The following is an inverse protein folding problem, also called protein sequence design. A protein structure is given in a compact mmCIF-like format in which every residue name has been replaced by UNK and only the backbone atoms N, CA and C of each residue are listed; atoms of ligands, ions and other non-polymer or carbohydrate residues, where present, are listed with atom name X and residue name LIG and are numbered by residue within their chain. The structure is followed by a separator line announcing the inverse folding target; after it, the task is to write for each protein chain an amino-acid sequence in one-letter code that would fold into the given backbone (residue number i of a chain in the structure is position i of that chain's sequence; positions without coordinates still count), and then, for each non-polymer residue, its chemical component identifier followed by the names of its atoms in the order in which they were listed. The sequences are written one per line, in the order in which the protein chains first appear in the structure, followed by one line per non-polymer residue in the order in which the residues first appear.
data_IF_822794664251
#
_entry.id   IF_822794664251
#
_cell.length_a   1.000
_cell.length_b   1.000
_cell.length_c   1.000
_cell.angle_alpha   90.00
_cell.angle_beta   90.00
_cell.angle_gamma   90.00
#
_symmetry.space_group_name_H-M   'P 1'
#
loop_
_entity.id
_entity.type
_entity.pdbx_description
1 polymer ?
#
# COMPACT_ATOMS: atom_id res chain seq x y z
N UNK A 1 0.03 -5.83 -11.07
CA UNK A 1 -0.56 -7.02 -10.60
C UNK A 1 -0.50 -6.66 -8.81
N UNK A 2 -1.55 -6.84 -8.08
CA UNK A 2 -1.58 -6.08 -7.29
C UNK A 2 -0.77 -6.90 -6.20
N UNK A 3 0.54 -6.17 -5.70
CA UNK A 3 1.56 -7.02 -4.88
C UNK A 3 0.84 -6.60 -3.43
N UNK A 4 0.10 -7.21 -2.79
CA UNK A 4 -0.02 -7.56 -1.13
C UNK A 4 1.69 -8.14 -0.88
N UNK A 5 2.06 -7.75 0.05
CA UNK A 5 3.56 -7.93 0.73
C UNK A 5 2.63 -9.10 1.60
N UNK A 6 3.04 -10.48 1.33
CA UNK A 6 2.72 -11.29 2.13
C UNK A 6 3.27 -11.46 3.38
N UNK A 7 2.36 -11.79 4.46
CA UNK A 7 2.99 -11.77 5.83
C UNK A 7 4.23 -12.80 6.14
N UNK A 8 4.14 -13.95 5.23
CA UNK A 8 4.93 -14.76 4.66
C UNK A 8 6.34 -14.32 4.08
N UNK A 9 6.90 -13.19 3.57
CA UNK A 9 7.77 -12.87 2.83
C UNK A 9 9.08 -12.80 3.59
N UNK A 10 9.91 -13.32 3.68
CA UNK A 10 11.25 -13.46 4.22
C UNK A 10 12.35 -12.21 4.39
N UNK A 11 11.47 -11.23 3.47
CA UNK A 11 12.45 -10.23 3.33
C UNK A 11 12.31 -9.04 4.92
N UNK A 12 13.12 -8.52 4.91
CA UNK A 12 13.03 -7.16 6.06
C UNK A 12 12.68 -6.47 5.71
N UNK A 13 11.22 -6.29 6.83
CA UNK A 13 10.12 -4.79 6.41
C UNK A 13 10.58 -4.18 7.45
N UNK A 14 11.25 -2.82 7.20
CA UNK A 14 11.51 -1.92 8.26
C UNK A 14 10.28 -0.99 8.30
N UNK A 15 8.53 -1.13 8.31
CA UNK A 15 7.98 -0.26 8.42
C UNK A 15 6.53 -1.21 9.27
N UNK A 16 5.98 0.09 10.09
CA UNK A 16 4.79 -1.20 11.15
C UNK A 16 3.59 -0.12 10.94
N UNK A 17 2.53 -0.45 10.88
CA UNK A 17 1.30 0.27 11.41
C UNK A 17 0.73 -0.11 12.75
N UNK A 18 0.91 0.39 13.90
CA UNK A 18 0.84 0.46 14.87
C UNK A 18 -0.74 0.43 15.69
N UNK A 19 -0.89 -0.54 15.86
CA UNK A 19 -2.72 -0.23 16.49
C UNK A 19 -2.94 0.73 17.44
N UNK A 20 -1.77 0.84 18.40
CA UNK A 20 -1.91 1.67 19.73
C UNK A 20 -1.55 2.83 19.13
N UNK A 21 -1.06 3.24 17.88
CA UNK A 21 -0.63 4.74 17.49
C UNK A 21 -2.46 5.03 16.33
N UNK A 22 -2.90 6.06 16.82
CA UNK A 22 -3.90 6.48 15.85
C UNK A 22 -3.56 7.74 15.19
N UNK A 23 -3.47 7.07 14.05
CA UNK A 23 -3.89 7.72 12.64
C UNK A 23 -4.48 9.17 12.32
N UNK A 24 -3.96 10.25 12.73
CA UNK A 24 -4.74 11.78 12.85
C UNK A 24 -5.45 12.09 11.96
N UNK A 25 -5.46 11.34 10.28
CA UNK A 25 -6.56 11.31 9.44
C UNK A 25 -7.56 10.88 9.42
N UNK A 26 -7.01 9.66 9.90
CA UNK A 26 -8.59 8.62 9.85
C UNK A 26 -9.27 8.51 11.32
N UNK A 27 -8.32 8.99 12.70
CA UNK A 27 -9.59 8.30 13.69
C UNK A 27 -9.06 6.98 13.73
N UNK A 28 -8.24 6.54 13.07
CA UNK A 28 -8.67 4.89 13.89
C UNK A 28 -6.52 4.42 14.23
N UNK A 29 -6.43 3.06 14.79
CA UNK A 29 -5.03 2.72 14.72
C UNK A 29 -5.00 1.38 13.80
N UNK A 30 -3.58 1.60 13.14
CA UNK A 30 -3.04 0.35 12.45
C UNK A 30 -3.37 -0.90 12.40
N UNK A 31 -2.90 -1.47 11.36
CA UNK A 31 -3.92 -2.69 11.22
C UNK A 31 -2.59 -4.33 12.04
N UNK A 32 -1.92 -3.53 12.57
CA UNK A 32 -0.44 -4.24 13.29
C UNK A 32 0.22 -5.13 12.23
N UNK A 33 0.22 -4.41 10.89
CA UNK A 33 1.56 -5.58 9.48
C UNK A 33 2.15 -3.73 9.39
N UNK A 34 3.30 -4.74 8.60
CA UNK A 34 3.90 -3.91 7.42
C UNK A 34 3.22 -3.03 6.55
N UNK A 35 3.43 -2.05 6.29
CA UNK A 35 2.88 -0.79 5.28
C UNK A 35 2.84 -1.31 3.76
N UNK A 36 1.10 -1.40 3.36
CA UNK A 36 1.07 -2.29 1.95
C UNK A 36 1.44 -2.17 1.31
N UNK A 37 1.91 -2.12 -0.45
CA UNK A 37 2.57 -1.67 -1.39
C UNK A 37 1.59 -2.26 -2.54
N UNK A 38 0.92 -1.49 -3.55
CA UNK A 38 0.65 -2.04 -5.16
C UNK A 38 1.23 -1.83 -5.66
N UNK A 39 1.81 -2.54 -6.44
CA UNK A 39 3.02 -2.38 -7.10
C UNK A 39 1.95 -2.68 -8.87
N UNK A 40 2.47 -1.50 -9.75
CA UNK A 40 1.67 -1.53 -11.01
C UNK A 40 1.93 -1.97 -12.05
N UNK A 41 3.36 -2.54 -11.91
CA UNK A 41 4.35 -2.88 -12.96
C UNK A 41 3.88 -3.86 -14.06
N UNK A 42 4.05 -3.83 -15.50
CA UNK A 42 3.73 -5.18 -16.59
C UNK A 42 4.01 -6.11 -16.28
N UNK A 43 5.08 -6.67 -15.72
CA UNK A 43 5.80 -7.90 -14.83
C UNK A 43 5.15 -8.45 -13.78
N UNK A 44 4.82 -9.99 -14.14
CA UNK A 44 4.40 -10.20 -12.92
C UNK A 44 5.51 -10.75 -12.00
N UNK A 45 5.49 -10.43 -10.65
CA UNK A 45 6.02 -10.66 -9.39
C UNK A 45 5.90 -12.15 -8.91
N UNK A 46 6.89 -12.74 -8.23
CA UNK A 46 6.84 -14.00 -7.74
C UNK A 46 7.09 -13.56 -6.20
N UNK A 47 6.28 -14.83 -5.37
CA UNK A 47 6.46 -14.83 -4.10
C UNK A 47 7.29 -14.55 -3.67
N UNK A 48 7.79 -13.74 -2.38
CA UNK A 48 9.34 -14.01 -1.57
C UNK A 48 10.31 -12.63 -2.97
N UNK A 49 9.81 -12.24 -4.26
CA UNK A 49 10.54 -11.03 -4.61
C UNK A 49 10.90 -10.01 -4.30
N UNK A 50 12.20 -9.63 -4.58
CA UNK A 50 12.48 -7.63 -3.51
C UNK A 50 12.55 -7.54 -5.00
N UNK A 51 11.67 -6.07 -5.02
CA UNK A 51 11.86 -5.44 -6.10
C UNK A 51 12.56 -3.87 -5.70
N UNK A 52 12.95 -3.09 -7.05
CA UNK A 52 13.28 -1.91 -6.44
C UNK A 52 12.43 -0.76 -6.79
N UNK A 53 11.55 -0.06 -6.50
CA UNK A 53 10.15 0.40 -6.71
C UNK A 53 10.31 2.32 -6.94
N UNK A 54 9.23 2.74 -7.21
CA UNK A 54 8.85 4.06 -7.13
C UNK A 54 7.72 4.12 -6.75
N UNK A 55 7.68 4.97 -5.73
CA UNK A 55 6.43 5.40 -4.83
C UNK A 55 5.59 6.29 -6.06
N UNK A 56 4.56 6.39 -5.74
CA UNK A 56 3.58 7.64 -7.11
C UNK A 56 2.38 8.07 -6.56
N UNK A 57 1.98 7.16 -5.42
CA UNK A 57 0.86 7.74 -4.20
C UNK A 57 0.22 6.95 -3.50
N UNK A 58 -0.92 6.93 -2.89
CA UNK A 58 -1.00 6.51 -1.97
C UNK A 58 -2.60 6.39 -1.19
N UNK A 59 -3.56 5.63 -1.02
CA UNK A 59 -4.69 5.76 -0.74
C UNK A 59 -5.09 4.80 0.78
N UNK A 60 -6.00 5.32 1.33
CA UNK A 60 -6.52 4.57 2.81
C UNK A 60 -7.85 3.62 2.84
N UNK A 61 -7.97 2.62 3.08
CA UNK A 61 -9.02 1.36 3.25
C UNK A 61 -9.11 1.80 4.67
N UNK A 62 -10.22 1.30 5.12
CA UNK A 62 -10.85 1.52 6.74
C UNK A 62 -11.44 -0.11 6.85
N UNK A 63 -10.75 -0.68 7.30
CA UNK A 63 -10.09 -2.31 6.85
C UNK A 63 -10.62 -2.65 8.50
N UNK A 64 -12.23 -3.17 8.74
CA UNK A 64 -13.07 -4.08 10.10
C UNK A 64 -12.64 -3.39 11.02
N UNK A 65 -12.39 -1.61 10.54
CA UNK A 65 -12.00 -0.26 11.85
C UNK A 65 -10.87 -0.19 12.09
N UNK A 66 -9.81 -0.65 11.35
CA UNK A 66 -8.65 -0.03 11.45
C UNK A 66 -7.96 0.81 9.72
N UNK A 67 -7.07 1.61 9.94
CA UNK A 67 -6.19 2.11 9.04
C UNK A 67 -5.68 1.23 8.14
N UNK A 68 -5.81 1.20 7.10
CA UNK A 68 -5.12 0.15 6.55
C UNK A 68 -3.93 1.57 5.08
N UNK A 69 -3.10 1.14 5.04
CA UNK A 69 -2.46 2.06 4.06
C UNK A 69 -1.79 1.38 3.05
N UNK A 70 -2.44 1.44 1.57
CA UNK A 70 -1.70 1.08 0.30
C UNK A 70 -1.40 1.93 -0.24
N UNK A 71 0.39 2.16 -0.52
CA UNK A 71 1.13 2.73 -1.60
C UNK A 71 1.49 2.33 -2.95
N UNK A 72 0.57 3.04 -3.80
CA UNK A 72 0.60 2.79 -5.12
C UNK A 72 2.39 3.13 -5.72
N UNK A 73 2.99 2.10 -6.12
CA UNK A 73 4.25 2.39 -6.71
C UNK A 73 4.58 1.32 -8.64
N UNK A 74 5.62 1.49 -8.64
CA UNK A 74 6.16 0.88 -9.89
C UNK A 74 7.43 0.21 -10.18
N UNK A 75 7.67 -0.66 -10.39
CA UNK A 75 9.04 -1.48 -10.44
C UNK A 75 9.93 0.04 -10.95
N UNK A 76 10.84 0.38 -11.08
CA UNK A 76 12.18 0.72 -11.63
C UNK A 76 12.21 0.45 -12.85
N UNK A 77 12.50 -0.74 -12.95
CA UNK A 77 12.71 -1.16 -14.47
C UNK A 77 11.62 -1.57 -15.15
N UNK A 78 10.34 -1.13 -15.41
CA UNK A 78 9.09 -1.17 -15.74
C UNK A 78 9.34 -0.33 -17.20
N UNK A 79 9.18 -0.54 -18.35
CA UNK A 79 9.28 0.43 -19.36
C UNK A 79 8.54 1.61 -19.42
N UNK A 80 7.22 1.90 -18.33
CA UNK A 80 6.55 2.66 -18.07
C UNK A 80 7.10 3.65 -16.82
N UNK A 81 8.43 3.01 -16.14
CA UNK A 81 8.25 3.66 -14.76
C UNK A 81 9.23 5.23 -15.43
N UNK A 82 9.61 5.59 -16.44
CA UNK A 82 9.99 6.93 -16.46
C UNK A 82 8.62 7.72 -16.83
N UNK A 83 7.60 7.09 -17.22
CA UNK A 83 6.48 7.91 -17.64
C UNK A 83 5.80 8.17 -16.67
N UNK A 84 5.58 7.68 -15.27
CA UNK A 84 4.94 7.18 -14.53
C UNK A 84 5.67 7.85 -12.81
N UNK A 85 5.94 9.37 -12.63
CA UNK A 85 6.53 10.18 -11.91
C UNK A 85 5.58 10.51 -10.40
N UNK A 86 4.07 11.31 -10.73
CA UNK A 86 3.19 11.07 -9.78
C UNK A 86 1.67 10.37 -9.97
N UNK A 87 1.22 10.06 -8.75
CA UNK A 87 0.02 9.43 -8.84
C UNK A 87 -0.85 10.04 -10.27
N UNK A 88 -0.78 10.87 -10.72
CA UNK A 88 -1.78 11.32 -11.80
C UNK A 88 -1.07 10.84 -13.17
N UNK A 89 -0.17 10.49 -13.28
CA UNK A 89 1.03 10.10 -14.83
C UNK A 89 -0.44 8.57 -14.85
N UNK A 90 -0.63 7.93 -13.53
CA UNK A 90 -0.84 6.96 -14.23
C UNK A 90 -2.35 6.74 -14.25
N UNK A 91 -3.23 8.01 -13.95
CA UNK A 91 -4.39 7.97 -14.87
C UNK A 91 -4.45 8.43 -16.06
N UNK A 92 -3.72 9.23 -16.50
CA UNK A 92 -3.07 9.45 -18.18
C UNK A 92 -2.45 8.45 -18.84
N UNK A 93 -1.42 7.71 -18.47
CA UNK A 93 -1.23 6.35 -19.71
C UNK A 93 -1.71 5.30 -19.05
N UNK A 94 -2.82 5.40 -17.78
CA UNK A 94 -3.02 3.90 -17.45
C UNK A 94 -4.96 4.21 -17.20
N UNK A 95 -5.97 4.58 -18.17
CA UNK A 95 -6.61 5.04 -17.83
C UNK A 95 -7.63 4.53 -17.25
N UNK A 96 -8.72 4.86 -15.67
CA UNK A 96 -9.66 3.84 -15.10
C UNK A 96 -9.18 2.74 -14.07
N UNK A 97 -7.35 2.74 -14.46
CA UNK A 97 -7.03 1.97 -13.47
C UNK A 97 -7.03 2.17 -11.67
N UNK A 98 -6.96 3.27 -11.68
CA UNK A 98 -6.80 3.48 -10.10
C UNK A 98 -8.23 3.79 -9.97
N UNK A 99 -9.49 3.83 -10.73
CA UNK A 99 -10.51 3.44 -9.95
C UNK A 99 -10.73 2.00 -9.66
N UNK A 100 -10.40 1.11 -10.77
CA UNK A 100 -10.60 -0.30 -10.56
C UNK A 100 -9.88 -0.97 -9.51
N UNK A 101 -8.56 -0.11 -9.16
CA UNK A 101 -7.62 -0.91 -8.07
C UNK A 101 -8.37 -0.19 -6.84
N UNK A 102 -9.24 0.73 -6.62
CA UNK A 102 -9.79 1.52 -5.04
C UNK A 102 -11.29 0.40 -5.46
N UNK A 103 -11.68 0.16 -6.33
CA UNK A 103 -12.99 -0.95 -6.31
C UNK A 103 -12.65 -2.53 -5.68
N UNK A 104 -11.76 -2.76 -6.04
CA UNK A 104 -11.03 -4.22 -5.56
C UNK A 104 -10.98 -3.99 -4.01
N UNK A 105 -10.27 -3.37 -3.64
CA UNK A 105 -9.99 -3.07 -2.33
C UNK A 105 -11.37 -2.83 -1.34
N UNK A 106 -12.37 -2.15 -2.29
CA UNK A 106 -13.46 -1.71 -1.57
C UNK A 106 -14.25 -3.43 -1.36
N UNK A 107 -14.17 -4.26 -2.28
CA UNK A 107 -14.94 -5.33 -2.51
C UNK A 107 -14.54 -6.82 -2.49
N UNK A 108 -12.99 -6.67 -2.34
CA UNK A 108 -12.12 -8.05 -2.15
C UNK A 108 -12.96 -9.08 -1.03
N UNK A 109 -13.13 -8.77 0.16
CA UNK A 109 -13.66 -9.76 1.21
C UNK A 109 -15.01 -9.99 0.74
N UNK A 110 -16.03 -9.14 0.07
CA UNK A 110 -17.27 -10.07 0.14
C UNK A 110 -17.56 -11.08 -0.19
N UNK A 111 -17.14 -11.58 -1.03
CA UNK A 111 -17.56 -13.10 -1.46
C UNK A 111 -16.60 -14.42 0.11
N UNK A 112 -15.76 -13.51 0.69
CA UNK A 112 -15.53 -14.24 1.84
C UNK A 112 -16.59 -13.71 3.20
N UNK A 113 -17.76 -13.76 2.49
CA UNK A 113 -18.73 -13.01 3.51
C UNK A 113 -19.00 -11.65 4.43
N UNK A 114 -17.91 -11.16 4.12
CA UNK A 114 -17.38 -9.65 4.53
C UNK A 114 -18.66 -8.80 3.99
N UNK A 115 -18.85 -7.24 4.95
CA UNK A 115 -18.82 -6.39 4.07
C UNK A 115 -18.17 -5.78 3.17
N UNK A 116 -18.69 -4.67 2.65
CA UNK A 116 -17.48 -4.11 1.68
C UNK A 116 -16.84 -3.02 2.70
N UNK A 117 -15.46 -2.63 2.68
CA UNK A 117 -14.38 -2.00 2.79
C UNK A 117 -14.69 -0.72 2.68
N UNK A 118 -14.63 0.47 3.43
CA UNK A 118 -14.69 1.80 3.28
C UNK A 118 -13.89 2.09 3.06
N UNK A 119 -13.32 3.31 2.13
CA UNK A 119 -12.61 3.88 1.30
C UNK A 119 -12.59 5.14 2.19
N UNK A 120 -10.93 5.68 2.98
CA UNK A 120 -11.01 6.11 4.20
C UNK A 120 -10.38 7.52 3.20
N UNK A 121 -10.79 9.21 3.85
CA UNK A 121 -10.47 10.46 3.18
C UNK A 121 -11.38 10.35 1.77
N UNK A 122 -12.78 9.64 1.88
CA UNK A 122 -13.63 9.99 0.71
C UNK A 122 -12.73 9.19 -0.52
N UNK A 123 -11.89 8.38 -0.05
CA UNK A 123 -11.42 7.79 -1.60
C UNK A 123 -10.31 8.70 -2.37
N UNK A 124 -9.60 9.72 -1.46
CA UNK A 124 -8.79 10.55 -2.20
C UNK A 124 -7.39 9.97 -2.41
N UNK A 125 -7.00 9.85 -3.13
CA UNK A 125 -5.28 9.76 -3.53
C UNK A 125 -4.73 10.45 -3.60
N UNK A 126 -3.72 10.68 -2.58
CA UNK A 126 -2.74 11.08 -2.43
C UNK A 126 -1.50 11.20 -3.13
N UNK A 127 -0.60 12.18 -3.01
CA UNK A 127 0.41 12.57 -4.08
C UNK A 127 1.26 11.80 -3.58
N UNK A 128 2.43 11.61 -4.62
CA UNK A 128 4.04 10.94 -4.19
C UNK A 128 4.97 11.55 -2.95
N UNK A 129 4.49 13.12 -2.61
CA UNK A 129 5.07 13.32 -1.45
C UNK A 129 4.70 12.92 -0.01
N UNK A 130 3.22 12.84 -0.29
CA UNK A 130 2.19 12.31 0.50
C UNK A 130 3.01 10.92 1.40
N UNK A 131 2.95 9.72 0.14
CA UNK A 131 3.46 8.40 0.23
C UNK A 131 4.55 8.33 1.00
N UNK A 132 5.58 8.97 0.37
CA UNK A 132 6.80 9.07 0.99
C UNK A 132 7.28 9.65 2.40
N UNK A 133 6.55 10.55 2.91
CA UNK A 133 5.97 10.65 3.81
C UNK A 133 5.34 9.70 4.81
N UNK A 134 4.35 9.25 4.63
CA UNK A 134 3.66 7.79 4.93
C UNK A 134 4.87 6.71 5.31
N UNK A 135 5.71 6.31 4.15
CA UNK A 135 7.20 5.04 4.36
C UNK A 135 7.55 5.58 5.61
N UNK A 136 8.35 7.18 5.62
CA UNK A 136 9.06 7.56 6.13
C UNK A 136 8.44 7.38 7.63
N UNK A 137 7.17 7.92 8.09
CA UNK A 137 6.33 7.83 9.42
C UNK A 137 6.61 6.62 9.57
N UNK A 138 6.33 5.55 9.20
CA UNK A 138 5.93 4.11 9.35
C UNK A 138 7.29 3.25 9.60
N UNK A 139 8.21 3.60 8.77
CA UNK A 139 9.86 3.00 9.34
C UNK A 139 10.53 3.78 10.21
N UNK A 140 9.92 5.16 10.58
CA UNK A 140 10.48 5.74 12.09
C UNK A 140 9.77 4.85 13.12
N UNK A 141 8.48 4.66 12.87
CA UNK A 141 7.69 4.09 14.01
C UNK A 141 8.16 2.55 13.94
N UNK A 142 8.98 1.99 13.45
CA UNK A 142 9.35 0.61 12.73
C UNK A 142 10.30 0.31 13.97
N UNK A 143 10.19 -1.15 15.30
CA UNK A 143 11.46 -1.14 16.07
C UNK A 143 11.25 -2.99 15.65
N UNK A 144 12.22 -3.53 15.72
CA UNK A 144 12.78 -5.03 15.77
C UNK A 144 11.92 -5.69 16.72
N UNK A 145 10.88 -6.44 16.11
CA UNK A 145 9.82 -7.93 16.72
C UNK A 145 9.95 -8.61 16.81
N UNK A 146 10.01 -9.83 18.01
CA UNK A 146 9.98 -10.91 18.13
C UNK A 146 9.30 -11.87 17.21
N UNK A 147 10.02 -12.62 16.23
CA UNK A 147 8.41 -13.48 15.39
C UNK A 147 9.43 -13.04 13.62
N UNK A 148 9.32 -11.71 13.64
CA UNK A 148 9.93 -11.51 12.48
C UNK A 148 11.56 -12.07 12.28
N UNK A 149 11.91 -12.67 11.43
CA UNK A 149 13.32 -12.43 11.37
C UNK A 149 13.74 -11.04 11.02
N UNK A 150 15.00 -10.79 11.88
CA UNK A 150 16.46 -10.13 11.91
C UNK A 150 17.09 -10.66 11.18
N UNK A 151 17.45 -10.60 9.81
CA UNK A 151 18.38 -11.14 8.65
C UNK A 151 19.49 -11.77 9.44
#
# INVERSE_FOLDING_TARGET
MIVEIPRQCKAKMETWEDPDAIDALNGLGGDDDPLDVCEIGSALAICGQVKRIKPLGAFVILDEGQTDWKVVAIDVSDPLANELSEICDVERCLPGFLHSLKEWYRRYKVPEGKGENTLGLRGQLMGRQFALGLIHHFHTAWKPRNGYPDA
#
